data_IF_111796172697
#
_entry.id   IF_111796172697
#
_cell.length_a   1.000
_cell.length_b   1.000
_cell.length_c   1.000
_cell.angle_alpha   90.00
_cell.angle_beta   90.00
_cell.angle_gamma   90.00
#
_symmetry.space_group_name_H-M   'P 1'
#
loop_
_entity.id
_entity.type
_entity.pdbx_description
1 polymer ?
#
# COMPACT_ATOMS: atom_id res chain seq x y z
N UNK A 1 13.25 1.68 1.74
CA UNK A 1 13.15 2.71 1.64
C UNK A 1 14.24 3.83 0.74
N UNK A 2 14.06 5.03 0.67
CA UNK A 2 15.09 5.73 -0.02
C UNK A 2 14.43 7.28 0.17
N UNK A 3 14.01 7.59 1.29
CA UNK A 3 13.86 8.98 2.18
C UNK A 3 13.98 9.34 3.02
N UNK A 4 13.83 10.42 3.87
CA UNK A 4 13.91 10.07 5.55
C UNK A 4 13.03 9.99 6.54
N UNK A 5 13.17 9.68 7.85
CA UNK A 5 12.36 9.48 8.41
C UNK A 5 11.13 8.22 7.83
N UNK A 6 11.94 7.10 6.84
CA UNK A 6 10.77 6.37 6.39
C UNK A 6 10.28 5.02 7.33
N UNK A 7 10.64 5.28 8.65
CA UNK A 7 10.36 3.92 9.19
C UNK A 7 9.41 4.51 10.66
N UNK A 8 8.24 3.66 10.69
CA UNK A 8 7.23 4.62 11.73
C UNK A 8 7.39 3.47 12.58
N UNK A 9 7.27 3.74 13.68
CA UNK A 9 6.90 2.93 15.07
C UNK A 9 6.00 2.94 15.77
N UNK A 10 4.61 2.17 15.71
CA UNK A 10 3.61 2.10 16.12
C UNK A 10 3.65 2.30 18.24
N UNK A 11 4.59 1.81 18.56
CA UNK A 11 4.46 2.07 20.00
C UNK A 11 4.87 2.98 20.34
N UNK A 12 6.30 3.49 20.01
CA UNK A 12 6.43 5.28 20.21
C UNK A 12 5.38 6.04 19.46
N UNK A 13 4.82 6.06 18.62
CA UNK A 13 4.08 6.84 17.92
C UNK A 13 5.00 7.82 16.68
N UNK A 14 6.61 7.49 16.46
CA UNK A 14 7.91 8.34 15.96
C UNK A 14 7.96 7.68 15.04
N UNK A 15 8.81 8.60 14.15
CA UNK A 15 9.20 9.07 12.89
C UNK A 15 10.76 8.07 12.82
N UNK A 16 11.39 7.58 11.87
CA UNK A 16 12.93 7.18 12.11
C UNK A 16 13.15 6.80 10.62
N UNK A 17 14.57 6.43 10.84
CA UNK A 17 15.63 5.61 9.52
C UNK A 17 15.74 4.64 10.27
N UNK A 18 15.11 3.38 11.71
CA UNK A 18 15.86 2.84 11.87
C UNK A 18 14.85 1.92 11.82
N UNK A 19 14.84 0.83 10.90
CA UNK A 19 13.66 -0.37 11.08
C UNK A 19 13.54 -1.43 11.52
N UNK A 20 13.76 -1.31 12.81
CA UNK A 20 14.18 -2.26 13.97
C UNK A 20 12.73 -2.84 14.08
N UNK A 21 11.83 -1.30 14.70
CA UNK A 21 10.73 -1.84 15.00
C UNK A 21 9.77 -2.91 14.09
N UNK A 22 9.81 -2.43 12.66
CA UNK A 22 8.99 -2.79 11.70
C UNK A 22 9.12 -4.47 11.55
N UNK A 23 10.84 -4.29 11.28
CA UNK A 23 11.66 -5.29 11.69
C UNK A 23 11.07 -7.11 12.32
N UNK A 24 10.92 -6.84 14.01
CA UNK A 24 10.60 -7.06 14.81
C UNK A 24 8.93 -7.75 14.24
N UNK A 25 8.20 -6.85 14.02
CA UNK A 25 6.74 -7.12 13.70
C UNK A 25 6.69 -8.19 12.83
N UNK A 26 7.26 -8.05 11.62
CA UNK A 26 7.27 -8.26 10.54
C UNK A 26 8.43 -10.08 10.59
N UNK A 27 9.12 -10.16 11.34
CA UNK A 27 9.72 -11.29 11.95
C UNK A 27 8.38 -12.25 12.95
N UNK A 28 8.04 -11.40 13.70
CA UNK A 28 6.98 -12.18 14.31
C UNK A 28 5.74 -12.99 13.61
N UNK A 29 5.25 -12.18 12.63
CA UNK A 29 4.35 -12.52 11.56
C UNK A 29 4.97 -13.79 11.00
N UNK A 30 6.28 -13.91 10.02
CA UNK A 30 6.50 -14.28 9.40
C UNK A 30 6.42 -15.92 10.33
N UNK A 31 7.38 -16.02 11.74
CA UNK A 31 7.38 -16.96 12.74
C UNK A 31 6.10 -17.46 12.70
N UNK A 32 4.93 -16.60 13.19
CA UNK A 32 3.62 -17.54 13.79
C UNK A 32 2.95 -18.21 12.41
N UNK A 33 3.38 -18.31 11.42
CA UNK A 33 3.31 -18.87 10.46
C UNK A 33 4.19 -20.07 10.07
N UNK A 34 5.04 -20.36 11.16
CA UNK A 34 6.16 -21.00 10.76
C UNK A 34 7.42 -21.27 9.17
N UNK A 35 7.03 -19.80 8.95
CA UNK A 35 7.78 -19.78 7.67
C UNK A 35 9.35 -19.66 8.11
N UNK A 36 10.10 -20.22 7.26
CA UNK A 36 11.45 -19.95 7.08
C UNK A 36 11.90 -19.12 5.90
N UNK A 37 11.84 -17.89 6.06
CA UNK A 37 11.95 -16.93 5.29
C UNK A 37 12.79 -15.72 6.01
N UNK A 38 14.18 -15.49 5.60
CA UNK A 38 15.17 -14.06 5.73
C UNK A 38 13.93 -12.50 4.79
N UNK A 39 13.65 -11.66 6.17
CA UNK A 39 13.59 -10.69 5.94
C UNK A 39 14.86 -9.65 5.92
N UNK A 40 14.97 -8.97 5.05
CA UNK A 40 16.00 -7.71 5.29
C UNK A 40 15.12 -6.85 4.87
N UNK A 41 15.56 -4.99 5.24
CA UNK A 41 15.53 -3.93 5.19
C UNK A 41 16.64 -3.16 4.50
N UNK A 42 16.49 -2.53 3.10
CA UNK A 42 17.33 -1.59 2.57
C UNK A 42 17.22 -0.22 2.37
N UNK A 43 17.86 0.61 2.93
CA UNK A 43 18.09 1.82 2.49
C UNK A 43 18.66 1.97 1.78
N UNK A 44 18.18 2.60 0.49
CA UNK A 44 19.08 2.69 -0.98
C UNK A 44 19.76 3.60 -1.12
N UNK A 45 19.12 4.60 -0.37
CA UNK A 45 20.06 6.27 -0.19
C UNK A 45 21.62 6.22 0.56
N UNK A 46 21.95 5.25 1.35
CA UNK A 46 22.59 4.87 2.48
C UNK A 46 23.54 3.77 2.25
N UNK A 47 22.83 2.62 1.40
CA UNK A 47 23.52 1.37 1.00
C UNK A 47 23.26 0.69 2.28
N UNK A 48 22.82 1.21 3.62
CA UNK A 48 22.62 0.53 4.90
C UNK A 48 21.32 -1.07 4.45
N UNK A 49 22.28 -1.73 5.46
CA UNK A 49 21.15 -3.04 5.28
C UNK A 49 20.63 -3.85 6.67
N UNK A 50 19.80 -4.10 7.06
CA UNK A 50 19.34 -4.53 8.25
C UNK A 50 18.46 -5.98 7.91
N UNK A 51 19.01 -6.99 9.27
CA UNK A 51 18.56 -7.98 9.04
C UNK A 51 18.90 -9.32 7.99
N UNK A 52 19.89 -9.01 6.98
CA UNK A 52 21.00 -9.50 6.15
C UNK A 52 22.13 -8.92 6.16
N UNK A 53 23.57 -9.29 5.78
CA UNK A 53 24.46 -8.94 5.19
C UNK A 53 24.03 -8.32 3.55
N UNK A 54 24.55 -7.15 2.93
CA UNK A 54 24.79 -6.74 1.52
C UNK A 54 24.57 -8.02 0.46
N UNK A 55 26.21 -8.68 0.77
CA UNK A 55 26.56 -9.99 0.01
C UNK A 55 25.69 -10.96 -0.09
N UNK A 56 24.82 -11.02 1.11
CA UNK A 56 23.43 -12.18 1.03
C UNK A 56 22.81 -12.06 0.66
N UNK A 57 22.05 -10.52 0.48
CA UNK A 57 20.84 -10.24 -0.56
C UNK A 57 21.17 -10.47 -1.71
N UNK A 58 22.73 -10.43 -2.44
CA UNK A 58 22.95 -9.95 -3.84
C UNK A 58 23.48 -11.98 -4.11
N UNK A 59 23.81 -12.89 -3.33
CA UNK A 59 23.54 -14.32 -3.19
C UNK A 59 21.93 -14.67 -3.52
N UNK A 60 21.47 -14.44 -2.95
CA UNK A 60 19.75 -14.60 -2.66
C UNK A 60 19.29 -14.03 -3.77
N UNK A 61 19.25 -13.42 -5.03
CA UNK A 61 19.31 -12.65 -5.92
C UNK A 61 19.81 -13.71 -6.84
N UNK A 62 20.86 -13.97 -6.65
CA UNK A 62 21.78 -15.03 -7.63
C UNK A 62 21.02 -16.52 -8.27
N UNK A 63 20.73 -16.43 -6.90
CA UNK A 63 20.08 -18.34 -6.53
C UNK A 63 18.84 -18.29 -6.97
N UNK A 64 18.07 -17.18 -6.91
CA UNK A 64 16.79 -17.21 -7.34
C UNK A 64 16.14 -16.97 -8.55
N UNK A 65 15.61 -18.17 -8.90
CA UNK A 65 14.58 -18.49 -9.62
C UNK A 65 13.30 -17.41 -10.75
N UNK A 66 13.16 -16.87 -9.71
CA UNK A 66 12.07 -15.60 -9.89
C UNK A 66 12.03 -14.45 -8.95
N UNK A 67 12.12 -13.22 -9.05
CA UNK A 67 11.91 -12.32 -8.16
C UNK A 67 10.65 -11.68 -8.23
N UNK A 68 10.31 -11.48 -7.54
CA UNK A 68 8.59 -10.23 -7.15
C UNK A 68 9.01 -9.25 -6.58
N UNK A 69 8.74 -7.97 -7.65
CA UNK A 69 8.42 -6.96 -6.95
C UNK A 69 7.26 -6.69 -6.99
N UNK A 70 7.00 -6.43 -5.32
CA UNK A 70 5.54 -5.88 -5.22
C UNK A 70 5.30 -4.40 -5.00
N UNK A 71 4.66 -3.58 -5.53
CA UNK A 71 4.33 -2.44 -5.93
C UNK A 71 5.64 -1.32 -6.20
N UNK A 72 7.36 -1.95 -6.31
CA UNK A 72 7.84 -1.12 -7.62
C UNK A 72 8.36 -0.09 -6.67
N UNK A 73 7.97 0.11 -5.49
CA UNK A 73 8.42 1.55 -4.74
C UNK A 73 10.20 1.21 -4.07
N UNK A 74 10.55 -0.37 -3.88
CA UNK A 74 11.66 -0.76 -3.58
C UNK A 74 12.62 -1.18 -4.24
N UNK A 75 12.26 -0.68 -5.85
CA UNK A 75 13.77 -0.62 -6.49
C UNK A 75 15.01 -0.21 -5.93
N UNK A 76 15.95 -1.86 -6.52
CA UNK A 76 17.00 -1.88 -6.51
C UNK A 76 17.83 -1.84 -7.67
N UNK A 77 18.84 -1.56 -8.27
CA UNK A 77 19.76 -2.16 -9.04
C UNK A 77 20.05 -3.54 -9.26
N UNK A 78 20.52 -4.08 -8.31
CA UNK A 78 20.84 -5.17 -7.85
C UNK A 78 19.65 -6.51 -8.51
N UNK A 79 18.47 -6.08 -8.15
CA UNK A 79 17.54 -6.59 -8.93
C UNK A 79 17.97 -7.63 -10.09
N UNK A 80 19.09 -7.07 -11.15
CA UNK A 80 19.01 -7.47 -12.32
C UNK A 80 20.38 -8.73 -12.33
N UNK A 81 20.21 -8.88 -11.33
CA UNK A 81 20.97 -10.46 -10.56
C UNK A 81 20.40 -11.36 -10.94
N UNK A 82 18.90 -11.33 -10.05
CA UNK A 82 17.79 -12.36 -10.62
C UNK A 82 17.56 -12.18 -12.26
N UNK A 83 17.55 -13.55 -12.96
CA UNK A 83 17.35 -13.65 -14.13
C UNK A 83 15.84 -13.63 -14.96
N UNK A 84 15.17 -13.25 -13.86
CA UNK A 84 13.08 -13.97 -14.41
C UNK A 84 12.63 -12.40 -12.84
N UNK A 85 12.22 -11.45 -13.52
CA UNK A 85 11.79 -10.23 -12.69
C UNK A 85 10.36 -9.88 -13.40
N UNK A 86 9.65 -9.86 -11.81
CA UNK A 86 7.88 -9.29 -12.21
C UNK A 86 7.75 -8.38 -11.71
N UNK A 87 7.30 -7.44 -12.34
CA UNK A 87 6.44 -6.26 -11.51
C UNK A 87 4.59 -6.51 -11.02
N UNK A 88 4.59 -6.25 -9.85
CA UNK A 88 3.68 -6.34 -9.65
C UNK A 88 2.62 -4.90 -9.19
N UNK A 89 1.94 -4.21 -9.75
CA UNK A 89 1.53 -3.27 -9.55
C UNK A 89 0.39 -3.33 -8.74
N UNK A 90 0.56 -2.35 -7.47
CA UNK A 90 -0.37 -2.26 -6.35
C UNK A 90 -1.21 -0.76 -6.62
N UNK A 91 -1.12 0.15 -7.63
CA UNK A 91 -1.87 1.19 -7.40
C UNK A 91 -2.24 1.80 -9.19
N UNK A 92 -3.16 0.70 -9.25
CA UNK A 92 -3.36 0.89 -10.56
C UNK A 92 -3.60 2.82 -11.26
N UNK A 93 -3.29 2.44 -11.81
CA UNK A 93 -3.77 4.32 -12.88
C UNK A 93 -2.15 5.00 -12.34
N UNK A 94 -1.70 5.07 -10.94
CA UNK A 94 -0.80 5.70 -10.42
C UNK A 94 0.81 5.39 -11.20
N UNK A 95 0.77 3.57 -10.98
CA UNK A 95 1.80 3.30 -11.59
C UNK A 95 1.89 4.09 -13.17
N UNK A 96 0.63 3.40 -13.76
CA UNK A 96 1.18 3.53 -15.86
C UNK A 96 1.22 4.98 -15.95
N UNK A 97 0.74 6.32 -14.84
CA UNK A 97 0.87 7.48 -15.31
C UNK A 97 2.38 7.98 -14.65
N UNK A 98 3.15 7.19 -14.29
CA UNK A 98 4.75 7.00 -14.03
C UNK A 98 4.54 8.04 -12.39
N UNK A 99 3.72 8.02 -11.82
CA UNK A 99 3.85 8.97 -10.17
C UNK A 99 4.52 7.82 -9.54
N UNK A 100 4.41 6.57 -9.51
CA UNK A 100 4.88 5.62 -8.32
C UNK A 100 5.54 4.54 -9.22
N UNK A 101 6.46 3.95 -8.43
CA UNK A 101 7.25 2.31 -9.59
C UNK A 101 7.76 3.12 -10.77
N UNK A 102 8.52 4.30 -10.73
CA UNK A 102 9.29 4.95 -11.89
C UNK A 102 10.54 4.35 -12.53
N UNK A 103 10.55 3.96 -11.30
CA UNK A 103 12.83 3.20 -11.47
C UNK A 103 13.01 2.20 -11.85
N UNK A 104 13.62 1.54 -13.30
CA UNK A 104 13.89 0.71 -13.10
C UNK A 104 12.57 -0.10 -13.87
N UNK A 105 11.59 0.19 -14.23
CA UNK A 105 9.85 0.10 -14.87
C UNK A 105 10.44 -1.26 -16.05
N UNK A 106 11.14 -0.47 -17.03
CA UNK A 106 11.47 -1.94 -17.77
C UNK A 106 12.42 -2.56 -17.88
N UNK A 107 12.97 -2.87 -16.59
CA UNK A 107 13.86 -4.01 -16.60
C UNK A 107 13.20 -5.01 -16.07
N UNK A 108 11.94 -5.17 -16.03
CA UNK A 108 10.66 -6.39 -15.74
C UNK A 108 10.78 -7.36 -16.97
N UNK A 109 10.34 -8.49 -16.88
CA UNK A 109 10.29 -9.75 -17.75
C UNK A 109 8.70 -9.72 -17.98
N UNK A 110 7.84 -9.49 -16.98
CA UNK A 110 6.18 -9.67 -16.80
C UNK A 110 5.89 -8.93 -16.12
N UNK A 111 4.44 -8.01 -16.33
CA UNK A 111 3.70 -7.21 -15.50
C UNK A 111 2.65 -7.36 -15.11
N UNK A 112 2.33 -7.32 -13.96
CA UNK A 112 0.99 -7.85 -13.52
C UNK A 112 0.39 -6.47 -12.80
N UNK A 113 -0.63 -6.55 -12.76
CA UNK A 113 -1.21 -5.59 -11.73
C UNK A 113 -2.68 -5.72 -11.21
N UNK A 114 -3.51 -4.95 -9.86
CA UNK A 114 -4.38 -5.42 -9.75
C UNK A 114 -5.41 -4.39 -10.38
N UNK A 115 -5.25 -3.69 -11.41
CA UNK A 115 -6.26 -3.09 -12.54
C UNK A 115 -6.57 -3.95 -13.60
N UNK A 116 -7.41 -5.34 -13.20
CA UNK A 116 -7.79 -5.79 -13.85
C UNK A 116 -8.22 -5.64 -15.35
N UNK A 117 -8.87 -4.27 -15.60
CA UNK A 117 -9.45 -4.44 -16.83
C UNK A 117 -8.13 -2.89 -17.39
N UNK A 118 -7.25 -3.09 -17.07
CA UNK A 118 -5.87 -2.10 -17.46
C UNK A 118 -5.43 -2.91 -19.02
N UNK A 119 -5.81 -2.55 -20.42
CA UNK A 119 -5.22 -2.96 -21.39
C UNK A 119 -6.80 -3.12 -22.01
N UNK A 120 -7.86 -2.93 -21.48
CA UNK A 120 -9.10 -3.58 -22.21
C UNK A 120 -9.60 -2.11 -23.28
N UNK A 121 -10.21 -2.26 -24.17
CA UNK A 121 -10.95 -1.20 -24.74
C UNK A 121 -11.64 0.06 -24.31
N UNK A 122 -12.25 -0.35 -23.11
CA UNK A 122 -13.27 0.37 -22.24
C UNK A 122 -12.58 1.12 -21.25
N UNK A 123 -11.24 0.71 -21.21
CA UNK A 123 -10.33 1.11 -20.09
C UNK A 123 -9.31 2.16 -20.00
N UNK A 124 -9.97 3.33 -19.34
CA UNK A 124 -8.95 4.81 -19.25
C UNK A 124 -7.45 4.75 -19.08
N UNK A 125 -7.29 3.92 -18.03
CA UNK A 125 -5.78 3.69 -17.52
C UNK A 125 -5.17 3.58 -18.56
N UNK A 126 -4.16 3.91 -18.95
CA UNK A 126 -2.87 4.24 -19.63
C UNK A 126 -2.47 2.31 -19.66
N UNK A 127 -1.86 2.04 -20.68
CA UNK A 127 -0.72 0.59 -20.26
C UNK A 127 0.84 1.07 -20.07
N UNK A 128 1.18 2.33 -20.67
CA UNK A 128 2.55 2.77 -20.43
C UNK A 128 3.22 1.97 -20.99
N UNK A 129 2.81 1.04 -22.12
CA UNK A 129 3.51 0.54 -23.14
C UNK A 129 3.77 -0.70 -22.79
N UNK A 130 3.23 -1.19 -21.24
CA UNK A 130 3.59 -2.70 -20.81
C UNK A 130 2.27 -3.27 -21.40
N UNK A 131 2.18 -4.91 -21.45
CA UNK A 131 1.22 -6.00 -21.44
C UNK A 131 0.62 -6.01 -19.57
N UNK A 132 -0.27 -5.94 -19.16
CA UNK A 132 -0.33 -6.01 -17.85
C UNK A 132 -1.92 -7.20 -18.01
N UNK A 133 -1.00 -8.06 -16.99
CA UNK A 133 -1.61 -9.23 -16.98
C UNK A 133 -2.11 -8.91 -15.67
N UNK A 134 -3.78 -9.11 -15.40
CA UNK A 134 -4.55 -8.79 -14.43
C UNK A 134 -4.19 -9.95 -13.13
N UNK A 135 -4.16 -9.75 -12.29
CA UNK A 135 -3.63 -10.39 -10.66
C UNK A 135 -4.90 -9.50 -10.13
N UNK A 136 -4.80 -10.52 -8.40
CA UNK A 136 -5.54 -10.49 -7.14
C UNK A 136 -4.66 -10.95 -6.06
N UNK A 137 -4.86 -9.74 -5.07
CA UNK A 137 -3.91 -10.32 -3.80
C UNK A 137 -4.54 -11.37 -3.57
N UNK A 138 -3.06 -12.53 -3.17
CA UNK A 138 -3.81 -13.66 -2.77
C UNK A 138 -4.86 -13.67 -1.38
N UNK A 139 -5.78 -13.97 -1.27
CA UNK A 139 -6.24 -14.13 0.41
C UNK A 139 -5.98 -15.13 1.04
N UNK A 140 -5.97 -15.83 2.24
CA UNK A 140 -5.95 -16.76 2.80
C UNK A 140 -6.84 -17.16 4.32
N UNK A 141 -8.25 -17.27 3.81
CA UNK A 141 -9.58 -17.33 4.40
C UNK A 141 -9.21 -17.92 5.78
N UNK A 142 -8.09 -18.74 6.20
CA UNK A 142 -8.14 -19.58 7.30
C UNK A 142 -7.59 -18.73 8.09
N UNK A 143 -6.97 -17.75 8.16
CA UNK A 143 -6.22 -16.28 9.01
C UNK A 143 -7.33 -15.61 9.39
N UNK A 144 -8.57 -15.65 8.90
CA UNK A 144 -9.82 -14.66 9.42
C UNK A 144 -10.41 -15.39 9.95
N UNK A 145 -10.82 -16.36 10.23
CA UNK A 145 -11.74 -17.39 10.72
C UNK A 145 -12.04 -17.12 12.37
N UNK A 146 -10.51 -16.83 13.04
CA UNK A 146 -10.92 -16.28 14.46
C UNK A 146 -11.35 -15.41 14.94
N UNK A 147 -12.13 -14.23 13.75
CA UNK A 147 -12.57 -13.52 14.73
C UNK A 147 -14.07 -13.19 14.29
N UNK A 148 -14.29 -13.97 13.34
CA UNK A 148 -15.98 -13.40 12.77
C UNK A 148 -17.16 -14.32 13.66
N UNK A 149 -17.19 -14.87 14.43
CA UNK A 149 -17.89 -16.08 15.01
C UNK A 149 -18.31 -15.65 16.37
N UNK A 150 -17.85 -14.38 17.13
CA UNK A 150 -18.48 -14.30 18.19
C UNK A 150 -19.94 -13.30 18.51
N UNK A 151 -20.65 -14.02 19.20
CA UNK A 151 -22.29 -13.45 19.42
C UNK A 151 -22.16 -11.62 19.43
N UNK A 152 -20.95 -11.20 20.24
CA UNK A 152 -20.61 -9.96 20.20
C UNK A 152 -20.49 -8.73 18.97
N UNK A 153 -19.89 -9.82 17.84
CA UNK A 153 -19.35 -8.91 16.95
C UNK A 153 -20.48 -8.76 15.80
N UNK A 154 -21.93 -9.60 16.36
CA UNK A 154 -22.78 -9.57 15.23
C UNK A 154 -23.98 -8.24 15.22
N UNK A 155 -23.86 -7.57 16.02
CA UNK A 155 -24.08 -6.25 16.42
C UNK A 155 -22.87 -5.43 16.28
N UNK A 156 -21.87 -5.45 15.95
CA UNK A 156 -20.73 -4.54 15.94
C UNK A 156 -20.62 -3.68 14.48
N UNK A 157 -20.23 -2.24 15.08
CA UNK A 157 -20.55 -1.73 13.77
C UNK A 157 -18.97 -2.59 12.41
N UNK A 158 -19.35 -2.06 11.40
CA UNK A 158 -18.36 -2.23 10.35
C UNK A 158 -17.19 -0.95 10.45
N UNK A 159 -16.17 -1.10 10.94
CA UNK A 159 -15.21 0.42 10.76
C UNK A 159 -14.51 -0.02 9.71
N UNK A 160 -14.14 1.24 9.73
CA UNK A 160 -13.26 1.26 7.89
C UNK A 160 -12.01 2.58 8.76
N UNK A 161 -10.73 2.58 8.35
CA UNK A 161 -10.02 3.82 8.82
C UNK A 161 -9.28 4.58 7.12
N UNK A 162 -9.76 5.48 7.09
CA UNK A 162 -9.72 6.11 5.90
C UNK A 162 -8.84 7.42 5.70
N UNK A 163 -7.37 7.87 4.64
CA UNK A 163 -7.00 9.57 4.68
C UNK A 163 -8.57 9.78 3.69
N UNK A 164 -8.43 11.15 4.29
CA UNK A 164 -9.70 12.10 3.17
C UNK A 164 -8.94 12.30 2.04
N UNK A 165 -7.64 12.58 2.13
CA UNK A 165 -7.46 13.21 0.55
C UNK A 165 -5.53 12.92 1.46
N UNK A 166 -5.11 12.08 0.21
CA UNK A 166 -3.79 10.98 0.44
C UNK A 166 -2.76 11.76 -0.70
N UNK A 167 -3.23 12.15 -1.89
CA UNK A 167 -2.07 12.56 -2.93
C UNK A 167 -2.63 13.80 -3.61
N UNK A 168 -3.46 14.49 -3.85
CA UNK A 168 -3.74 15.35 -3.82
C UNK A 168 -4.65 14.71 -5.35
N UNK A 169 -5.24 15.82 -6.22
CA UNK A 169 -5.87 15.34 -7.45
C UNK A 169 -5.11 15.24 -8.41
N UNK A 170 -5.24 14.59 -9.90
CA UNK A 170 -4.28 14.67 -10.52
C UNK A 170 -5.22 14.48 -11.76
N UNK A 171 -4.54 15.95 -12.97
CA UNK A 171 -5.28 15.63 -14.07
C UNK A 171 -4.20 15.24 -15.00
N UNK A 172 -4.80 13.75 -15.74
CA UNK A 172 -4.63 13.48 -17.07
C UNK A 172 -5.13 13.32 -17.94
N UNK A 173 -4.47 13.52 -18.73
CA UNK A 173 -5.18 14.31 -20.55
C UNK A 173 -6.44 15.17 -20.18
N UNK A 174 -6.05 16.18 -19.40
CA UNK A 174 -7.14 17.15 -18.97
C UNK A 174 -8.55 16.68 -18.54
N UNK A 175 -8.27 15.11 -18.17
CA UNK A 175 -9.58 14.70 -17.20
C UNK A 175 -9.17 14.80 -15.43
N UNK A 176 -9.94 15.07 -14.72
CA UNK A 176 -9.31 15.09 -13.26
C UNK A 176 -9.73 14.19 -12.61
N UNK A 177 -8.63 13.07 -11.87
CA UNK A 177 -9.12 12.15 -11.09
C UNK A 177 -8.98 12.68 -9.53
N UNK A 178 -10.09 12.49 -9.12
CA UNK A 178 -10.09 13.09 -7.23
C UNK A 178 -9.49 11.85 -6.32
N UNK A 179 -9.73 12.38 -5.36
CA UNK A 179 -9.52 11.39 -4.11
C UNK A 179 -11.05 10.66 -3.40
N UNK A 180 -10.45 10.37 -2.68
CA UNK A 180 -11.50 9.13 -1.40
C UNK A 180 -12.24 10.17 -0.98
N UNK A 181 -11.98 11.65 -0.33
CA UNK A 181 -13.00 12.90 -0.09
C UNK A 181 -13.98 12.94 -1.89
N UNK A 182 -14.06 13.31 -2.73
CA UNK A 182 -15.13 13.30 -3.69
C UNK A 182 -15.89 11.77 -3.79
N UNK A 183 -15.16 10.95 -4.03
CA UNK A 183 -15.63 9.19 -4.11
C UNK A 183 -16.94 9.10 -2.41
N UNK A 184 -16.36 9.61 -1.06
CA UNK A 184 -17.39 9.62 -0.03
C UNK A 184 -18.79 10.13 -0.19
N UNK A 185 -18.37 11.53 -0.69
CA UNK A 185 -19.34 11.95 -0.99
C UNK A 185 -20.93 11.65 -1.81
N UNK A 186 -20.05 10.00 -2.17
CA UNK A 186 -21.16 9.36 -2.87
C UNK A 186 -21.95 8.23 -2.15
N UNK A 187 -21.56 8.13 -1.29
CA UNK A 187 -21.63 6.74 0.00
C UNK A 187 -22.19 7.52 1.18
N UNK A 188 -22.83 8.60 0.81
CA UNK A 188 -23.19 9.69 2.11
C UNK A 188 -24.42 9.08 3.00
N UNK A 189 -25.57 8.71 2.12
CA UNK A 189 -26.47 7.85 2.02
C UNK A 189 -26.25 5.95 2.55
N UNK A 190 -25.50 5.89 2.45
CA UNK A 190 -24.76 4.61 2.65
C UNK A 190 -25.90 4.12 3.65
N UNK A 191 -25.40 4.70 4.79
CA UNK A 191 -26.02 4.68 6.28
C UNK A 191 -27.34 4.60 6.55
N UNK A 192 -28.38 4.86 5.59
CA UNK A 192 -29.35 4.79 5.72
C UNK A 192 -30.55 3.26 4.78
N UNK A 193 -29.62 3.00 4.01
CA UNK A 193 -29.93 2.01 2.81
C UNK A 193 -29.50 0.83 3.56
N UNK A 194 -28.67 0.52 4.72
CA UNK A 194 -28.34 -0.76 4.95
C UNK A 194 -28.85 -0.39 6.35
N UNK A 195 -29.57 -1.95 7.28
CA UNK A 195 -28.86 -2.20 8.61
C UNK A 195 -28.14 -2.28 9.58
N UNK A 196 -27.14 -2.98 8.95
CA UNK A 196 -25.42 -2.62 9.49
C UNK A 196 -24.85 -1.62 9.86
N UNK A 197 -24.71 -1.16 11.20
CA UNK A 197 -24.12 -0.09 11.92
C UNK A 197 -22.50 -0.42 10.94
N UNK A 198 -22.52 1.30 10.43
CA UNK A 198 -20.99 1.72 9.90
C UNK A 198 -20.27 2.48 10.57
N UNK A 199 -19.16 3.01 10.57
CA UNK A 199 -18.32 3.74 11.29
C UNK A 199 -16.78 4.17 10.77
N UNK A 200 -16.63 5.44 10.33
CA UNK A 200 -15.95 5.51 9.51
C UNK A 200 -14.72 6.37 10.73
N UNK A 201 -13.43 6.15 10.75
CA UNK A 201 -12.45 7.10 10.91
C UNK A 201 -11.66 7.82 10.02
N UNK A 202 -11.91 8.90 10.33
CA UNK A 202 -10.80 9.05 8.72
C UNK A 202 -9.66 10.33 9.76
N UNK A 203 -8.78 10.33 8.41
CA UNK A 203 -7.71 11.30 8.79
C UNK A 203 -7.68 12.64 7.77
N UNK A 204 -7.14 13.55 8.35
CA UNK A 204 -6.70 14.50 7.10
C UNK A 204 -6.75 16.16 7.68
N UNK A 205 -6.59 17.06 7.16
CA UNK A 205 -6.59 18.38 7.70
C UNK A 205 -8.13 18.92 8.23
N UNK A 206 -8.62 18.94 9.32
CA UNK A 206 -9.33 19.58 9.86
C UNK A 206 -10.25 20.60 10.11
N UNK A 207 -9.55 21.65 8.94
CA UNK A 207 -10.99 22.22 8.30
C UNK A 207 -11.47 21.96 7.23
N UNK A 208 -11.03 20.64 6.46
CA UNK A 208 -11.93 20.30 5.30
C UNK A 208 -13.03 19.27 5.70
N UNK A 209 -12.65 18.50 6.48
CA UNK A 209 -13.94 17.19 7.16
C UNK A 209 -14.83 18.21 7.74
N UNK A 210 -14.68 18.90 8.46
CA UNK A 210 -15.58 19.45 9.23
C UNK A 210 -16.91 19.94 8.67
N UNK A 211 -16.69 21.14 7.52
CA UNK A 211 -17.37 21.24 6.53
C UNK A 211 -18.37 20.21 5.88
N UNK A 212 -17.79 19.68 5.52
CA UNK A 212 -18.53 18.47 4.30
C UNK A 212 -19.04 17.06 4.58
N UNK A 213 -18.80 16.88 6.01
CA UNK A 213 -19.17 15.81 6.33
C UNK A 213 -20.33 16.00 7.90
N UNK A 214 -21.08 15.54 7.79
CA UNK A 214 -22.41 15.77 9.16
C UNK A 214 -21.92 14.91 10.87
N UNK A 215 -21.79 15.80 11.55
CA UNK A 215 -21.42 15.46 12.79
C UNK A 215 -21.86 13.93 13.56
N UNK A 216 -22.78 13.47 12.71
CA UNK A 216 -22.92 12.25 12.92
C UNK A 216 -22.55 10.68 11.98
N UNK A 217 -21.22 10.70 11.64
CA UNK A 217 -21.05 9.93 10.65
C UNK A 217 -19.52 9.20 11.12
N UNK A 218 -18.32 10.31 11.72
CA UNK A 218 -17.18 10.04 12.08
C UNK A 218 -16.55 10.16 13.61
N UNK A 219 -15.35 9.97 13.57
CA UNK A 219 -14.70 9.98 14.72
C UNK A 219 -13.16 10.95 14.35
N UNK A 220 -13.00 12.13 14.81
CA UNK A 220 -11.53 12.43 14.12
C UNK A 220 -10.51 12.25 15.07
N UNK A 221 -9.57 11.29 14.32
CA UNK A 221 -8.28 11.27 15.22
C UNK A 221 -7.51 12.27 15.15
N UNK A 222 -6.42 13.02 16.11
CA UNK A 222 -5.42 14.05 15.86
C UNK A 222 -4.08 13.46 15.30
N UNK A 223 -4.21 13.78 13.98
CA UNK A 223 -2.79 13.16 13.30
C UNK A 223 -1.75 14.02 14.17
N UNK A 224 -0.92 13.83 14.73
CA UNK A 224 0.37 14.56 15.37
C UNK A 224 1.14 14.28 14.51
N UNK A 225 1.69 16.09 13.56
CA UNK A 225 1.95 16.50 12.95
C UNK A 225 3.36 15.45 11.48
N UNK A 226 2.50 15.37 10.16
CA UNK A 226 3.43 14.53 9.32
C UNK A 226 4.58 15.70 9.11
N UNK A 227 6.00 15.18 8.67
CA UNK A 227 7.14 15.71 8.78
C UNK A 227 6.99 16.09 6.86
N UNK A 228 5.81 16.20 6.63
CA UNK A 228 5.83 16.70 5.05
C UNK A 228 5.90 18.28 5.08
N UNK A 229 6.73 18.56 5.05
CA UNK A 229 6.78 20.16 4.93
C UNK A 229 7.72 20.45 3.44
N UNK A 230 7.29 20.74 2.61
CA UNK A 230 7.82 21.65 1.28
C UNK A 230 8.17 20.84 0.07
#
# INVERSE_FOLDING_TARGET
SGWLLSCYDPVTRDYSDEPKAGLRIVQKLINSYGADVTACYVNRDTGTVYGAEWEEVKRILGAADLLLNIGGVCWLPEFRICKRRVLIDMDPFFTQIGKFAVEGRNDYHLYFSYGTNIGHSDCKIPTDGQDWLPIVPPVVPELWQNSASTPELADAAFTTIANWSAYGDVVYRGEPYGQKDQEFMRLLELPSRCSQKLELAISGHDSEIVTEVPPFVYTTMPLKGSPHKG
#
